data_IF_169600630915
#
_entry.id   IF_169600630915
#
_cell.length_a   1.000
_cell.length_b   1.000
_cell.length_c   1.000
_cell.angle_alpha   90.00
_cell.angle_beta   90.00
_cell.angle_gamma   90.00
#
_symmetry.space_group_name_H-M   'P 1'
#
loop_
_entity.id
_entity.type
_entity.pdbx_description
1 polymer ?
#
# COMPACT_ATOMS: atom_id res chain seq x y z
N UNK A 1 26.32 26.42 -24.18
CA UNK A 1 25.16 26.92 -25.13
C UNK A 1 23.90 26.00 -24.47
N UNK A 2 23.22 26.37 -23.71
CA UNK A 2 21.86 25.89 -23.17
C UNK A 2 21.05 25.41 -24.12
N UNK A 3 20.29 24.17 -24.39
CA UNK A 3 18.85 24.52 -25.00
C UNK A 3 18.00 23.71 -23.76
N UNK A 4 17.70 25.19 -23.65
CA UNK A 4 16.30 25.32 -22.99
C UNK A 4 15.14 24.17 -22.66
N UNK A 5 14.44 24.25 -21.78
CA UNK A 5 13.48 23.25 -21.56
C UNK A 5 12.38 23.70 -22.26
N UNK A 6 12.13 22.76 -23.27
CA UNK A 6 10.89 22.19 -24.01
C UNK A 6 9.75 22.03 -22.97
N UNK A 7 9.20 23.40 -22.02
CA UNK A 7 7.76 23.25 -22.36
C UNK A 7 7.36 22.32 -22.95
N UNK A 8 6.35 20.68 -22.40
CA UNK A 8 5.57 19.91 -22.78
C UNK A 8 4.12 21.01 -22.55
N UNK A 9 3.61 20.74 -23.55
CA UNK A 9 2.21 21.29 -23.81
C UNK A 9 1.25 20.44 -22.45
N UNK A 10 0.83 21.54 -21.33
CA UNK A 10 -0.42 20.91 -20.75
C UNK A 10 -1.38 20.55 -22.02
N UNK A 11 -2.12 18.97 -21.78
CA UNK A 11 -2.56 18.50 -22.60
C UNK A 11 -4.19 19.00 -21.88
N UNK A 12 -4.98 19.39 -23.24
CA UNK A 12 -6.44 19.84 -23.08
C UNK A 12 -7.28 18.83 -21.97
N UNK A 13 -7.66 19.26 -20.69
CA UNK A 13 -8.46 18.38 -20.03
C UNK A 13 -8.02 18.10 -18.78
N UNK A 14 -7.46 19.20 -17.40
CA UNK A 14 -6.91 18.72 -16.55
C UNK A 14 -7.97 17.95 -15.67
N UNK A 15 -8.64 17.08 -14.94
CA UNK A 15 -8.38 16.08 -14.40
C UNK A 15 -7.45 16.71 -13.24
N UNK A 16 -6.48 17.35 -12.98
CA UNK A 16 -5.91 17.63 -11.74
C UNK A 16 -6.99 17.65 -10.28
N UNK A 17 -6.98 16.58 -9.67
CA UNK A 17 -6.78 16.40 -8.35
C UNK A 17 -5.78 17.35 -8.09
N UNK A 18 -6.35 18.44 -7.43
CA UNK A 18 -5.23 19.41 -6.88
C UNK A 18 -4.53 19.00 -5.68
N UNK A 19 -3.25 18.17 -6.28
CA UNK A 19 -1.93 17.40 -5.04
C UNK A 19 -1.94 18.44 -4.46
N UNK A 20 -0.95 18.20 -3.48
CA UNK A 20 -0.41 19.11 -2.50
C UNK A 20 1.33 18.68 -2.74
N UNK A 21 2.47 19.50 -3.08
CA UNK A 21 3.30 18.82 -3.14
C UNK A 21 4.28 19.56 -1.70
N UNK A 22 5.14 18.26 -1.24
CA UNK A 22 5.52 18.50 -0.10
C UNK A 22 6.60 17.50 -0.19
N UNK A 23 8.21 18.33 0.12
CA UNK A 23 9.68 17.87 -0.25
C UNK A 23 9.71 17.11 -1.52
N UNK A 24 9.21 17.43 -3.05
CA UNK A 24 9.25 17.12 -3.77
C UNK A 24 7.93 15.71 -4.38
N UNK A 25 7.38 15.72 -3.29
CA UNK A 25 6.28 14.67 -3.67
C UNK A 25 4.89 15.25 -3.48
N UNK A 26 4.17 14.23 -4.67
CA UNK A 26 2.83 14.87 -4.52
C UNK A 26 2.04 14.53 -3.74
N UNK A 27 0.86 14.36 -2.41
CA UNK A 27 0.45 14.50 -1.66
C UNK A 27 -1.27 14.46 -1.72
N UNK A 28 -2.14 14.01 -1.56
CA UNK A 28 -3.29 13.89 -1.31
C UNK A 28 -3.71 15.91 -0.94
N UNK A 29 -4.96 16.22 -1.20
CA UNK A 29 -4.98 17.80 -1.14
C UNK A 29 -5.50 17.74 0.39
N UNK A 30 -5.73 16.83 1.03
CA UNK A 30 -5.85 16.90 2.35
C UNK A 30 -4.93 16.59 3.29
N UNK A 31 -3.84 16.14 2.88
CA UNK A 31 -2.04 16.48 3.82
C UNK A 31 -2.10 18.12 3.81
N UNK A 32 -2.68 18.67 3.09
CA UNK A 32 -2.29 19.81 2.94
C UNK A 32 -2.22 20.48 4.51
N UNK A 33 -1.40 21.13 5.24
CA UNK A 33 -1.15 21.85 6.12
C UNK A 33 -1.41 21.14 7.30
N UNK A 34 -1.25 19.77 7.63
CA UNK A 34 -0.86 18.73 8.67
C UNK A 34 0.59 17.71 8.58
N UNK A 35 1.21 18.14 7.82
CA UNK A 35 2.69 17.10 7.65
C UNK A 35 3.16 17.22 8.86
N UNK A 36 3.61 18.48 9.47
CA UNK A 36 4.53 18.52 10.59
C UNK A 36 3.79 17.86 12.00
N UNK A 37 2.15 18.18 11.72
CA UNK A 37 1.68 17.35 12.83
C UNK A 37 1.87 15.92 12.84
N UNK A 38 1.58 15.20 11.73
CA UNK A 38 1.49 13.79 11.40
C UNK A 38 3.20 13.23 11.79
N UNK A 39 4.23 14.19 11.44
CA UNK A 39 5.53 14.00 12.05
C UNK A 39 5.84 13.65 13.31
N UNK A 40 4.81 14.87 13.91
CA UNK A 40 5.29 14.52 15.62
C UNK A 40 3.95 13.81 15.90
N UNK A 41 3.25 12.96 15.30
CA UNK A 41 2.29 12.35 15.71
C UNK A 41 2.81 10.85 16.76
N UNK A 42 2.00 11.17 17.98
CA UNK A 42 2.41 10.10 19.06
C UNK A 42 2.46 8.94 18.68
N UNK A 43 3.59 7.79 19.04
CA UNK A 43 3.53 6.84 18.34
C UNK A 43 3.44 6.61 19.80
N UNK A 44 2.71 4.76 20.27
CA UNK A 44 3.03 4.05 21.43
C UNK A 44 3.36 2.92 20.89
N UNK A 45 4.57 2.49 21.92
CA UNK A 45 5.28 1.02 21.54
C UNK A 45 4.30 -0.14 21.34
N UNK A 46 3.05 -0.18 21.29
CA UNK A 46 2.23 -1.03 21.52
C UNK A 46 1.39 -1.08 20.13
N UNK A 47 1.50 -0.01 19.15
CA UNK A 47 1.07 0.29 17.88
C UNK A 47 1.33 -0.74 16.84
N UNK A 48 0.75 -0.90 16.09
CA UNK A 48 1.10 -1.76 14.75
C UNK A 48 0.48 -0.32 13.21
N UNK A 49 1.53 -0.44 12.79
CA UNK A 49 1.26 0.28 11.24
C UNK A 49 1.43 -0.14 10.34
N UNK A 50 0.41 -0.10 9.65
CA UNK A 50 0.04 -0.69 8.27
C UNK A 50 0.61 0.31 7.05
N UNK A 51 1.76 0.18 6.39
CA UNK A 51 2.09 0.67 5.39
C UNK A 51 1.77 0.53 4.14
N UNK A 52 1.29 0.97 3.06
CA UNK A 52 1.71 0.61 1.53
C UNK A 52 1.39 1.46 0.89
N UNK A 53 2.45 1.20 -0.50
CA UNK A 53 1.52 2.53 -1.82
C UNK A 53 0.68 1.71 -2.26
N UNK A 54 -0.54 3.33 -2.11
CA UNK A 54 -1.99 2.93 -2.51
C UNK A 54 -2.37 1.58 -3.98
N UNK A 55 -3.21 0.73 -3.34
CA UNK A 55 -3.50 -0.35 -4.50
C UNK A 55 -2.54 -1.52 -4.01
N UNK A 56 -1.23 -1.39 -3.42
CA UNK A 56 -0.36 -2.53 -2.84
C UNK A 56 -1.54 -4.33 -2.30
N UNK A 57 -2.17 -3.73 -1.94
CA UNK A 57 -3.44 -4.74 -0.89
C UNK A 57 -3.36 -4.36 0.01
N UNK A 58 -3.80 -3.20 0.62
CA UNK A 58 -4.01 -2.45 1.81
C UNK A 58 -5.42 -3.53 2.67
N UNK A 59 -6.26 -3.88 1.80
CA UNK A 59 -7.09 -3.85 2.29
C UNK A 59 -7.64 -5.54 2.63
N UNK A 60 -6.72 -6.22 2.25
CA UNK A 60 -6.36 -8.02 2.63
C UNK A 60 -5.46 -8.01 3.76
N UNK A 61 -4.29 -7.24 3.59
CA UNK A 61 -3.25 -7.38 4.50
C UNK A 61 -3.76 -6.64 5.84
N UNK A 62 -4.37 -5.79 6.05
CA UNK A 62 -5.31 -5.48 7.16
C UNK A 62 -5.88 -6.47 7.76
N UNK A 63 -6.56 -7.25 7.41
CA UNK A 63 -7.61 -7.93 7.45
C UNK A 63 -6.67 -9.43 7.94
N UNK A 64 -5.81 -9.61 7.61
CA UNK A 64 -4.39 -10.65 7.49
C UNK A 64 -4.16 -9.64 8.95
N UNK A 65 -3.14 -8.94 8.97
CA UNK A 65 -3.38 -8.38 10.44
C UNK A 65 -3.60 -8.14 11.31
N UNK A 66 -4.93 -7.83 11.40
CA UNK A 66 -5.87 -8.04 12.23
C UNK A 66 -5.96 -9.47 12.88
N UNK A 67 -6.31 -10.63 12.07
CA UNK A 67 -6.63 -12.07 12.13
C UNK A 67 -5.44 -12.54 13.23
N UNK A 68 -4.36 -12.37 12.68
CA UNK A 68 -3.01 -12.75 13.52
C UNK A 68 -2.86 -12.24 14.62
N UNK A 69 -3.23 -11.16 14.75
CA UNK A 69 -3.24 -10.10 16.23
C UNK A 69 -3.89 -10.27 17.07
N UNK A 70 -5.12 -11.13 16.62
CA UNK A 70 -6.27 -11.78 17.80
C UNK A 70 -5.52 -13.43 17.99
N UNK A 71 -4.72 -13.87 18.15
CA UNK A 71 -4.34 -14.94 18.03
C UNK A 71 -5.12 -16.47 17.38
N UNK A 72 -5.46 -17.38 18.07
CA UNK A 72 -6.56 -18.68 17.79
C UNK A 72 -7.42 -18.10 18.53
N UNK A 73 -8.10 -17.66 19.01
CA UNK A 73 -9.39 -17.52 19.36
C UNK A 73 -9.93 -15.82 18.27
N UNK A 74 -10.30 -15.48 17.03
CA UNK A 74 -10.53 -14.36 16.90
C UNK A 74 -12.34 -14.37 17.42
N UNK A 75 -12.72 -13.03 17.55
CA UNK A 75 -13.85 -12.82 17.52
C UNK A 75 -14.68 -12.71 16.80
N UNK A 76 -16.03 -13.45 16.86
CA UNK A 76 -16.40 -13.72 15.17
C UNK A 76 -17.28 -12.29 13.93
N UNK A 77 -16.94 -11.20 15.05
CA UNK A 77 -17.07 -9.99 13.91
C UNK A 77 -16.33 -9.80 12.60
N UNK A 78 -17.74 -10.30 12.03
CA UNK A 78 -17.53 -10.63 10.36
C UNK A 78 -16.36 -9.83 10.15
N UNK A 79 -15.49 -10.53 9.38
CA UNK A 79 -14.40 -10.44 8.15
C UNK A 79 -14.75 -9.39 7.20
N UNK A 80 -15.92 -8.78 7.22
CA UNK A 80 -16.01 -7.78 6.18
C UNK A 80 -16.75 -6.51 6.50
N UNK A 81 -15.82 -5.58 7.14
CA UNK A 81 -15.85 -4.08 7.42
C UNK A 81 -14.66 -3.47 8.05
N UNK A 82 -13.45 -4.14 8.23
CA UNK A 82 -12.46 -3.54 8.82
C UNK A 82 -11.62 -2.17 7.91
N UNK A 83 -12.17 -2.04 7.14
CA UNK A 83 -11.87 -0.83 5.70
C UNK A 83 -11.96 0.20 6.81
N UNK A 84 -13.01 0.40 7.43
CA UNK A 84 -14.17 1.60 8.02
C UNK A 84 -13.56 1.74 9.05
N UNK A 85 -13.22 0.49 9.84
CA UNK A 85 -12.97 0.42 11.27
C UNK A 85 -11.02 1.18 11.86
N UNK A 86 -10.60 0.75 10.69
CA UNK A 86 -9.01 1.07 11.14
C UNK A 86 -8.61 2.68 10.41
N UNK A 87 -8.30 3.45 11.26
CA UNK A 87 -7.93 4.52 10.42
C UNK A 87 -6.75 4.91 9.86
N UNK A 88 -6.95 5.77 9.11
CA UNK A 88 -5.83 6.00 7.78
C UNK A 88 -5.68 7.33 8.38
N UNK A 89 -4.03 7.59 8.53
CA UNK A 89 -3.43 8.80 9.89
C UNK A 89 -3.56 10.19 8.83
N UNK A 90 -3.42 10.23 7.30
CA UNK A 90 -3.27 11.25 6.50
C UNK A 90 -4.77 11.84 6.39
N UNK A 91 -5.98 10.66 7.05
CA UNK A 91 -7.05 10.90 6.08
C UNK A 91 -7.85 12.15 6.75
N UNK A 92 -8.76 12.62 6.36
CA UNK A 92 -9.46 13.89 7.17
C UNK A 92 -10.21 13.91 8.52
N UNK A 93 -11.05 12.29 8.14
CA UNK A 93 -11.63 11.41 9.13
C UNK A 93 -10.96 9.96 9.66
N UNK A 94 -11.34 9.55 10.20
CA UNK A 94 -11.65 10.02 11.94
C UNK A 94 -10.52 11.38 12.26
N UNK A 95 -9.57 11.62 11.71
CA UNK A 95 -8.17 12.33 11.67
C UNK A 95 -7.41 12.53 13.09
N UNK A 96 -6.39 13.13 12.95
CA UNK A 96 -5.15 12.89 14.05
C UNK A 96 -5.65 13.22 15.21
N UNK A 97 -6.37 13.76 15.69
CA UNK A 97 -7.25 13.70 17.13
C UNK A 97 -7.95 12.76 17.46
N UNK A 98 -8.44 12.20 17.03
CA UNK A 98 -9.69 11.29 17.23
C UNK A 98 -8.37 9.89 17.24
N UNK A 99 -7.51 9.70 16.08
CA UNK A 99 -6.98 8.59 16.70
C UNK A 99 -5.63 8.40 17.70
N UNK A 100 -5.04 9.51 17.93
CA UNK A 100 -4.76 9.87 19.49
C UNK A 100 -5.62 9.34 20.61
N UNK A 101 -6.85 9.44 20.97
CA UNK A 101 -7.64 8.94 21.72
C UNK A 101 -8.18 7.29 21.64
N UNK A 102 -7.94 6.88 20.99
CA UNK A 102 -8.05 5.35 20.32
C UNK A 102 -7.19 4.62 21.47
N UNK A 103 -7.87 3.49 22.09
CA UNK A 103 -7.26 2.45 22.99
C UNK A 103 -6.53 1.56 22.76
N UNK A 104 -5.41 1.80 22.67
CA UNK A 104 -3.71 0.80 22.63
C UNK A 104 -4.73 -0.61 22.31
N UNK A 105 -4.31 -1.69 21.98
CA UNK A 105 -2.62 -1.43 20.59
C UNK A 105 -3.74 -1.27 19.64
N UNK A 106 -3.25 0.51 18.86
CA UNK A 106 -3.93 1.03 17.72
C UNK A 106 -3.23 0.11 16.66
N UNK A 107 -3.97 -0.50 15.26
CA UNK A 107 -3.91 -0.41 13.96
C UNK A 107 -3.71 0.40 13.23
N UNK A 108 -2.87 1.30 12.79
CA UNK A 108 -2.55 2.10 11.81
C UNK A 108 -2.37 2.39 10.67
N UNK A 109 -3.51 2.92 9.37
CA UNK A 109 -2.87 2.50 8.25
C UNK A 109 -2.02 3.88 7.57
N UNK A 110 -1.32 3.68 6.75
CA UNK A 110 -1.24 5.02 6.08
C UNK A 110 -0.59 4.64 4.63
N UNK A 111 -0.62 5.46 3.76
CA UNK A 111 0.16 5.58 2.52
C UNK A 111 1.27 6.63 2.26
N UNK A 112 1.64 7.21 2.98
CA UNK A 112 3.04 8.20 2.83
C UNK A 112 4.10 7.24 2.90
N UNK A 113 5.22 8.00 2.19
CA UNK A 113 6.54 7.48 2.34
C UNK A 113 7.01 7.58 3.62
N UNK A 114 8.40 6.26 3.22
CA UNK A 114 8.69 5.75 4.81
C UNK A 114 9.75 7.69 5.47
N UNK A 115 10.23 8.44 4.99
CA UNK A 115 10.22 9.80 5.46
C UNK A 115 9.36 10.88 5.90
N UNK A 116 7.85 10.45 5.50
CA UNK A 116 7.20 11.21 6.04
C UNK A 116 6.00 10.77 7.10
N UNK A 117 6.37 9.52 7.50
CA UNK A 117 5.73 8.41 8.82
C UNK A 117 6.33 9.21 9.75
N UNK A 118 5.40 9.21 11.35
CA UNK A 118 5.80 9.71 12.28
C UNK A 118 7.62 9.66 12.75
N UNK A 119 7.97 10.22 13.11
CA UNK A 119 9.38 10.59 13.36
C UNK A 119 9.66 9.48 14.43
N UNK A 120 8.83 9.42 15.08
CA UNK A 120 9.23 7.71 16.78
C UNK A 120 9.56 6.44 15.52
N UNK A 121 8.93 6.37 14.40
CA UNK A 121 9.08 5.19 13.79
C UNK A 121 10.03 4.77 12.97
N UNK A 122 10.86 6.09 12.83
CA UNK A 122 12.81 5.87 12.39
C UNK A 122 13.56 5.64 13.73
N UNK A 123 12.71 5.84 14.82
CA UNK A 123 13.52 5.44 16.05
C UNK A 123 13.37 3.86 16.25
N UNK A 124 12.62 3.13 16.11
CA UNK A 124 12.03 1.76 15.97
C UNK A 124 11.59 1.58 17.28
N UNK A 125 10.48 2.71 17.64
CA UNK A 125 9.67 3.27 18.49
C UNK A 125 8.27 2.26 18.67
N UNK A 126 8.01 1.35 17.76
CA UNK A 126 6.80 0.63 16.73
C UNK A 126 6.83 0.19 15.69
N UNK A 127 5.80 -1.18 15.97
CA UNK A 127 6.01 -2.15 14.66
C UNK A 127 5.40 -1.24 13.43
N UNK A 128 6.52 -1.90 11.93
CA UNK A 128 5.75 -0.83 10.72
C UNK A 128 5.88 -2.21 10.26
N UNK A 129 4.51 -2.85 9.54
CA UNK A 129 4.43 -3.47 8.19
C UNK A 129 4.32 -2.97 7.08
N UNK A 130 5.06 -2.91 6.13
CA UNK A 130 5.21 -2.77 5.27
C UNK A 130 4.75 -3.84 3.53
N UNK A 131 3.47 -3.41 2.85
CA UNK A 131 3.32 -4.34 1.37
C UNK A 131 3.85 -3.96 0.14
N UNK A 132 4.92 -3.84 -0.60
CA UNK A 132 5.16 -4.06 -1.65
C UNK A 132 4.01 -5.28 -2.91
N UNK A 133 3.61 -4.56 -3.69
CA UNK A 133 3.30 -5.36 -5.15
C UNK A 133 3.57 -4.61 -5.92
N UNK A 134 3.96 -5.58 -7.24
CA UNK A 134 4.58 -5.70 -8.33
C UNK A 134 3.67 -4.23 -9.24
N UNK A 135 4.66 -3.75 -9.77
CA UNK A 135 3.73 -2.08 -10.33
C UNK A 135 2.72 -1.84 -11.28
N UNK A 136 2.94 -3.24 -12.10
CA UNK A 136 2.30 -3.11 -13.28
C UNK A 136 0.66 -3.87 -12.93
N UNK A 137 0.30 -5.08 -12.18
CA UNK A 137 -0.67 -4.94 -11.66
C UNK A 137 -1.58 -3.71 -10.39
N UNK A 138 -0.32 -3.23 -10.00
CA UNK A 138 -1.05 -1.83 -8.64
C UNK A 138 -1.03 -0.79 -9.76
N UNK A 139 -0.53 -0.20 -10.80
CA UNK A 139 -1.29 0.55 -11.95
C UNK A 139 -2.70 0.23 -12.58
N UNK A 140 -2.90 -0.80 -12.69
CA UNK A 140 -4.31 -1.62 -13.19
C UNK A 140 -4.87 -1.19 -11.87
N UNK A 141 -5.10 -1.60 -10.75
CA UNK A 141 -5.65 -1.61 -9.66
C UNK A 141 -6.17 -0.03 -9.38
N UNK A 142 -4.99 0.74 -9.64
CA UNK A 142 -5.25 2.36 -9.37
C UNK A 142 -5.67 2.93 -10.22
N UNK A 143 -5.76 2.70 -11.42
CA UNK A 143 -6.75 3.38 -12.00
C UNK A 143 -8.21 2.76 -12.39
N UNK A 144 -8.15 1.58 -11.99
CA UNK A 144 -9.94 1.45 -11.63
C UNK A 144 -10.09 1.52 -10.74
N UNK A 145 -9.69 2.14 -9.38
CA UNK A 145 -10.05 2.68 -8.19
C UNK A 145 -10.21 4.22 -8.50
N UNK A 146 -8.92 5.14 -8.92
CA UNK A 146 -9.88 6.20 -9.47
C UNK A 146 -10.97 6.30 -10.19
N UNK A 147 -11.09 5.50 -10.98
CA UNK A 147 -12.83 5.77 -11.77
C UNK A 147 -13.86 5.23 -11.11
N UNK A 148 -13.42 4.51 -10.33
CA UNK A 148 -14.66 3.97 -8.90
C UNK A 148 -14.87 5.15 -8.09
N UNK A 149 -13.86 5.80 -7.51
CA UNK A 149 -14.36 7.06 -6.42
C UNK A 149 -14.80 8.34 -7.39
N UNK A 150 -15.76 8.39 -6.89
CA UNK A 150 -16.88 9.70 -7.21
C UNK A 150 -15.89 11.06 -6.89
N UNK A 151 -15.05 11.37 -5.79
CA UNK A 151 -14.52 12.38 -5.69
C UNK A 151 -13.34 12.40 -6.25
N UNK A 152 -12.32 11.57 -7.08
CA UNK A 152 -11.67 11.22 -8.14
C UNK A 152 -11.51 11.47 -9.33
N UNK A 153 -13.22 10.67 -9.60
CA UNK A 153 -13.72 10.59 -11.20
C UNK A 153 -12.63 10.82 -12.28
N UNK A 154 -11.62 10.08 -12.13
CA UNK A 154 -11.07 10.16 -13.47
C UNK A 154 -11.23 9.91 -14.48
N UNK A 155 -11.77 10.43 -15.86
CA UNK A 155 -11.71 10.03 -17.02
C UNK A 155 -10.88 9.58 -18.09
N UNK A 156 -9.96 10.31 -18.19
CA UNK A 156 -8.93 9.35 -18.84
C UNK A 156 -8.74 7.96 -19.29
N UNK A 157 -8.10 7.27 -20.05
CA UNK A 157 -7.38 6.32 -20.47
C UNK A 157 -6.88 5.35 -19.81
N UNK A 158 -6.47 4.23 -19.52
CA UNK A 158 -5.37 3.22 -19.03
C UNK A 158 -4.02 3.76 -19.33
N UNK A 159 -3.95 4.36 -20.79
CA UNK A 159 -2.46 4.29 -20.95
C UNK A 159 -2.17 5.88 -20.57
N UNK A 160 -3.00 6.95 -20.72
CA UNK A 160 -2.32 7.85 -20.17
C UNK A 160 -2.11 7.92 -18.56
N UNK A 161 -3.25 7.36 -18.03
CA UNK A 161 -2.94 6.64 -16.29
C UNK A 161 -1.44 6.17 -16.07
N UNK A 162 -0.80 5.49 -16.98
CA UNK A 162 -0.02 4.66 -16.74
C UNK A 162 1.10 5.55 -17.17
N UNK A 163 1.03 6.68 -18.10
CA UNK A 163 1.88 7.32 -18.41
C UNK A 163 2.65 8.39 -17.39
N UNK A 164 1.15 8.24 -16.40
CA UNK A 164 1.05 9.46 -15.65
C UNK A 164 1.98 8.50 -14.27
N UNK A 165 1.77 7.41 -14.14
CA UNK A 165 2.47 6.56 -12.98
C UNK A 165 3.63 6.55 -13.67
N UNK A 166 4.64 6.14 -14.46
CA UNK A 166 5.66 6.46 -15.24
C UNK A 166 6.31 7.41 -14.52
N UNK A 167 5.97 8.51 -14.63
CA UNK A 167 6.53 9.96 -14.94
C UNK A 167 6.25 10.36 -12.87
N UNK A 168 5.54 9.45 -12.42
CA UNK A 168 5.80 9.79 -11.10
C UNK A 168 4.54 11.33 -10.93
N UNK A 169 3.95 11.52 -11.46
CA UNK A 169 2.53 12.23 -11.21
C UNK A 169 1.32 12.04 -10.76
N UNK A 170 0.85 10.93 -10.17
CA UNK A 170 0.20 10.31 -9.19
C UNK A 170 0.50 10.79 -7.72
N UNK A 171 -1.15 10.53 -7.27
CA UNK A 171 -0.91 10.53 -5.68
C UNK A 171 0.00 9.70 -4.89
N UNK A 172 0.72 9.90 -4.07
CA UNK A 172 2.05 9.55 -2.95
C UNK A 172 3.39 9.48 -3.39
N UNK A 173 3.22 10.24 -4.72
CA UNK A 173 4.50 10.04 -4.94
C UNK A 173 5.07 9.16 -6.55
N UNK A 174 6.38 8.65 -6.57
CA UNK A 174 6.64 7.62 -7.09
C UNK A 174 6.73 6.30 -6.47
N UNK A 175 6.21 6.02 -6.80
CA UNK A 175 6.25 4.12 -6.49
C UNK A 175 7.18 3.77 -6.34
N UNK A 176 8.24 3.74 -7.27
CA UNK A 176 9.76 3.64 -7.39
C UNK A 176 10.54 3.50 -6.66
N UNK A 177 10.40 5.20 -5.88
CA UNK A 177 11.17 5.99 -4.99
C UNK A 177 10.42 5.22 -3.43
N UNK A 178 9.17 5.29 -3.41
CA UNK A 178 8.45 4.88 -2.43
C UNK A 178 8.64 3.37 -1.89
N UNK A 179 8.66 2.71 -2.91
CA UNK A 179 9.15 1.16 -2.48
C UNK A 179 10.51 0.70 -2.19
N UNK A 180 11.68 1.74 -2.74
CA UNK A 180 13.12 1.42 -2.64
C UNK A 180 13.47 1.93 -1.09
N UNK A 181 12.17 3.13 -0.75
CA UNK A 181 12.64 4.03 1.06
C UNK A 181 12.38 2.55 1.89
N UNK A 182 11.32 1.64 1.92
CA UNK A 182 11.09 0.82 2.67
C UNK A 182 12.00 -0.34 2.34
N UNK A 183 12.08 -0.12 1.19
CA UNK A 183 13.18 -1.72 0.92
C UNK A 183 14.90 -1.29 1.35
N UNK A 184 15.27 -0.44 1.96
CA UNK A 184 16.36 0.46 2.80
C UNK A 184 16.34 0.10 3.95
N UNK A 185 14.88 0.15 4.60
CA UNK A 185 14.66 0.20 6.03
C UNK A 185 13.98 -1.76 6.35
N UNK A 186 14.08 -2.33 5.18
CA UNK A 186 13.57 -3.82 5.73
C UNK A 186 14.35 -4.96 6.73
N UNK A 187 15.51 -4.12 7.01
CA UNK A 187 16.55 -4.74 8.02
C UNK A 187 16.09 -4.14 9.20
N UNK A 188 15.41 -3.39 9.42
CA UNK A 188 15.14 -2.42 10.76
C UNK A 188 14.32 -3.87 11.72
N UNK A 189 14.67 -3.63 12.77
CA UNK A 189 13.47 -4.66 13.42
C UNK A 189 12.50 -4.13 13.86
N UNK A 190 12.15 -3.14 13.69
CA UNK A 190 10.64 -2.78 13.38
C UNK A 190 10.11 -2.80 12.39
N UNK A 191 10.77 -3.37 11.14
CA UNK A 191 10.19 -3.36 10.00
C UNK A 191 10.04 -4.28 9.79
N UNK A 192 8.41 -4.78 8.79
CA UNK A 192 8.27 -6.40 8.35
C UNK A 192 8.11 -5.65 6.70
N UNK A 193 8.79 -6.14 5.96
CA UNK A 193 8.58 -6.21 4.67
C UNK A 193 7.81 -7.04 4.10
N UNK A 194 6.96 -7.19 3.25
CA UNK A 194 5.99 -8.13 2.77
C UNK A 194 5.62 -8.33 1.51
N UNK A 195 5.61 -8.78 0.65
CA UNK A 195 5.18 -8.64 -1.00
C UNK A 195 3.53 -9.71 -1.23
N UNK A 196 2.77 -8.47 -1.81
CA UNK A 196 1.44 -9.01 -2.41
C UNK A 196 1.77 -10.54 -3.06
N UNK A 197 2.58 -10.56 -3.81
CA UNK A 197 2.87 -11.92 -4.44
C UNK A 197 3.03 -12.57 -3.74
N UNK A 198 4.01 -12.47 -2.65
CA UNK A 198 3.97 -13.40 -1.73
C UNK A 198 2.86 -14.95 -1.12
N UNK A 199 2.41 -13.01 -0.40
CA UNK A 199 1.15 -13.98 -0.15
C UNK A 199 0.03 -14.36 -0.54
N UNK A 200 0.13 -14.72 -2.13
CA UNK A 200 -0.58 -15.73 -3.01
C UNK A 200 0.38 -17.04 -3.06
N UNK A 201 1.21 -16.71 -3.28
CA UNK A 201 2.37 -18.28 -3.31
C UNK A 201 2.48 -18.65 -2.12
N UNK A 202 2.60 -18.09 -1.24
CA UNK A 202 3.15 -19.12 0.34
C UNK A 202 2.49 -17.71 1.51
N UNK A 203 0.90 -18.50 1.39
CA UNK A 203 0.52 -17.73 2.60
C UNK A 203 0.86 -18.45 4.46
N UNK A 204 0.94 -19.65 4.30
CA UNK A 204 1.83 -19.79 5.68
C UNK A 204 2.81 -19.14 5.89
N UNK A 205 3.91 -19.02 4.97
CA UNK A 205 5.22 -18.61 5.44
C UNK A 205 4.84 -17.12 5.96
N UNK A 206 4.38 -16.11 4.87
CA UNK A 206 4.08 -15.04 5.45
C UNK A 206 2.92 -14.79 6.98
N UNK A 207 1.97 -16.09 7.06
CA UNK A 207 1.54 -15.89 8.26
C UNK A 207 2.23 -16.09 9.64
N UNK A 208 3.51 -16.88 9.47
CA UNK A 208 4.25 -17.60 10.51
C UNK A 208 5.38 -16.16 10.42
N UNK A 209 5.47 -15.45 9.35
CA UNK A 209 6.59 -14.15 10.02
C UNK A 209 5.55 -12.62 10.29
N UNK A 210 4.68 -13.00 10.21
CA UNK A 210 3.38 -11.84 10.74
C UNK A 210 3.37 -12.11 12.50
N UNK A 211 3.16 -13.53 12.66
CA UNK A 211 2.96 -13.87 14.27
C UNK A 211 4.30 -13.61 14.73
N UNK A 212 5.07 -13.91 14.23
CA UNK A 212 6.72 -13.55 15.15
C UNK A 212 6.74 -12.18 15.47
N UNK A 213 6.72 -11.60 14.43
CA UNK A 213 6.62 -10.03 14.11
C UNK A 213 5.87 -9.21 14.86
N UNK A 214 4.56 -9.62 14.91
CA UNK A 214 3.53 -9.07 16.05
C UNK A 214 3.54 -9.49 17.16
N UNK A 215 4.91 -10.91 17.62
CA UNK A 215 4.63 -11.29 18.85
C UNK A 215 3.62 -11.92 19.60
N UNK A 216 3.08 -12.56 18.59
CA UNK A 216 1.56 -13.11 19.13
C UNK A 216 2.17 -15.06 19.12
N UNK A 217 2.07 -15.60 20.41
CA UNK A 217 2.86 -16.90 20.74
C UNK A 217 1.58 -18.04 20.05
N UNK A 218 1.77 -18.37 19.03
CA UNK A 218 0.88 -19.51 18.11
C UNK A 218 1.79 -21.09 19.02
N UNK A 219 0.74 -22.31 19.16
CA UNK A 219 1.31 -23.78 19.17
C UNK A 219 1.31 -23.87 17.71
N UNK A 220 1.75 -25.31 17.64
CA UNK A 220 1.45 -25.32 15.78
C UNK A 220 0.09 -25.76 15.34
N UNK A 221 -0.61 -26.16 16.37
CA UNK A 221 -1.98 -26.45 15.87
C UNK A 221 -2.93 -24.89 15.49
N UNK A 222 -2.26 -24.13 17.01
CA UNK A 222 -3.31 -22.63 16.52
C UNK A 222 -2.74 -22.00 15.14
N UNK A 223 -1.42 -22.22 15.13
CA UNK A 223 -1.17 -21.60 13.65
C UNK A 223 -1.61 -22.48 12.63
N UNK A 224 -1.76 -23.59 12.33
CA UNK A 224 -2.50 -24.10 11.18
C UNK A 224 -4.03 -23.53 11.10
N UNK A 225 -4.24 -23.65 12.15
CA UNK A 225 -5.74 -22.45 12.54
C UNK A 225 -6.19 -21.68 11.69
N UNK A 226 -4.79 -20.58 12.17
CA UNK A 226 -4.80 -19.22 11.84
C UNK A 226 -4.17 -19.26 10.18
N UNK A 227 -3.73 -20.06 9.74
CA UNK A 227 -3.31 -20.38 8.65
C UNK A 227 -4.50 -20.38 7.74
N UNK A 228 -5.83 -21.68 8.04
CA UNK A 228 -6.33 -22.41 7.36
C UNK A 228 -7.49 -20.57 7.24
N UNK A 229 -7.81 -19.59 8.70
CA UNK A 229 -8.53 -18.78 8.69
C UNK A 229 -8.33 -17.61 7.38
N UNK A 230 -6.67 -17.45 7.45
CA UNK A 230 -6.26 -16.17 6.35
C UNK A 230 -6.73 -16.87 5.25
N UNK A 231 -6.25 -18.28 4.59
CA UNK A 231 -6.87 -18.70 3.40
C UNK A 231 -7.99 -18.54 2.58
N UNK A 232 -9.00 -19.12 4.08
CA UNK A 232 -10.52 -18.53 3.76
C UNK A 232 -10.77 -17.34 3.31
N UNK A 233 -10.17 -16.49 4.41
CA UNK A 233 -10.36 -15.14 4.15
C UNK A 233 -9.74 -14.58 2.73
N UNK A 234 -8.54 -15.01 2.21
CA UNK A 234 -8.16 -14.53 0.81
C UNK A 234 -8.91 -15.39 -0.04
N UNK A 235 -9.00 -16.45 -0.13
CA UNK A 235 -10.09 -16.83 -1.12
C UNK A 235 -11.33 -16.19 -0.98
N UNK A 236 -11.75 -15.65 0.07
CA UNK A 236 -13.44 -14.80 -0.05
C UNK A 236 -12.89 -13.62 -0.64
N UNK A 237 -12.13 -13.07 -0.76
CA UNK A 237 -12.00 -11.41 -0.93
C UNK A 237 -11.46 -11.35 -2.48
N UNK A 238 -10.51 -12.57 -3.34
CA UNK A 238 -10.37 -12.75 -4.38
C UNK A 238 -11.62 -13.46 -5.15
N UNK A 239 -12.22 -14.17 -4.90
CA UNK A 239 -13.61 -14.86 -5.54
C UNK A 239 -15.12 -14.39 -5.06
N UNK A 240 -15.31 -12.75 -4.44
CA UNK A 240 -16.36 -11.88 -4.39
C UNK A 240 -17.10 -11.62 -5.65
N UNK A 241 -18.08 -11.95 -5.34
CA UNK A 241 -19.04 -11.76 -7.02
C UNK A 241 -19.26 -10.28 -6.94
N UNK A 242 -18.91 -9.28 -6.23
CA UNK A 242 -19.19 -7.85 -6.55
C UNK A 242 -18.14 -7.29 -6.91
N UNK A 243 -16.74 -7.79 -6.67
CA UNK A 243 -15.63 -7.31 -7.61
C UNK A 243 -15.62 -7.59 -8.90
N UNK A 244 -15.04 -6.46 -9.83
CA UNK A 244 -14.74 -6.81 -11.08
C UNK A 244 -13.80 -7.63 -11.59
N UNK A 245 -14.55 -8.73 -12.22
CA UNK A 245 -13.93 -9.92 -12.84
C UNK A 245 -11.90 -9.82 -12.54
N UNK A 246 -11.53 -10.50 -11.94
CA UNK A 246 -9.91 -10.58 -11.90
C UNK A 246 -9.16 -9.57 -10.95
N UNK A 247 -10.18 -8.74 -9.58
CA UNK A 247 -9.32 -8.15 -8.44
C UNK A 247 -8.85 -9.37 -7.57
N UNK A 248 -7.71 -9.39 -7.26
CA UNK A 248 -6.84 -9.93 -6.55
C UNK A 248 -6.19 -11.16 -6.67
N UNK A 249 -5.44 -11.23 -8.17
CA UNK A 249 -4.83 -12.23 -8.98
C UNK A 249 -3.60 -11.47 -9.29
N UNK A 250 -2.80 -12.49 -9.53
CA UNK A 250 -1.36 -11.59 -9.66
C UNK A 250 -0.77 -12.27 -11.04
N UNK A 251 -1.13 -11.27 -12.29
CA UNK A 251 -0.57 -11.00 -13.32
C UNK A 251 -1.30 -10.47 -14.21
N UNK A 252 -2.91 -9.40 -13.29
CA UNK A 252 -3.79 -8.80 -14.57
C UNK A 252 -3.51 -8.29 -15.53
N UNK A 253 -2.61 -7.26 -15.07
CA UNK A 253 -1.87 -6.97 -16.08
C UNK A 253 -1.45 -7.02 -17.50
N UNK A 254 -1.31 -8.60 -17.92
CA UNK A 254 -1.41 -9.03 -19.20
C UNK A 254 -2.29 -8.62 -19.74
N UNK A 255 -3.72 -8.73 -19.32
CA UNK A 255 -4.76 -8.59 -20.24
C UNK A 255 -5.08 -7.42 -20.53
N UNK A 256 -4.25 -6.54 -19.53
CA UNK A 256 -4.89 -4.76 -19.90
C UNK A 256 -3.78 -4.38 -20.93
N UNK A 257 -2.29 -3.73 -20.89
CA UNK A 257 -1.41 -3.77 -21.23
C UNK A 257 -1.29 -4.34 -22.66
N UNK A 258 -1.10 -3.43 -23.99
CA UNK A 258 -0.47 -4.15 -24.67
C UNK A 258 0.64 -4.05 -24.78
N UNK A 259 1.26 -4.75 -25.91
CA UNK A 259 2.75 -5.21 -26.11
C UNK A 259 3.80 -3.73 -25.93
N UNK A 260 3.19 -2.91 -26.89
CA UNK A 260 4.01 -1.59 -26.61
C UNK A 260 3.69 -0.77 -25.04
N UNK A 261 3.00 -0.92 -24.51
CA UNK A 261 2.95 -0.69 -23.17
C UNK A 261 3.74 -0.78 -22.31
N UNK A 262 3.78 -2.46 -22.85
CA UNK A 262 4.55 -3.44 -21.77
C UNK A 262 6.08 -3.04 -21.64
N UNK A 263 6.55 -2.93 -22.77
CA UNK A 263 7.79 -2.53 -23.57
C UNK A 263 8.74 -1.17 -22.58
N UNK A 264 7.66 -0.40 -23.07
CA UNK A 264 7.64 1.34 -22.09
C UNK A 264 7.97 1.44 -20.89
N UNK A 265 7.05 0.30 -20.19
CA UNK A 265 6.93 0.31 -18.96
C UNK A 265 8.21 -0.70 -18.58
N UNK A 266 8.91 -1.51 -18.88
CA UNK A 266 9.79 -2.32 -18.22
C UNK A 266 11.11 -1.64 -18.72
N UNK A 267 10.97 -0.40 -20.04
CA UNK A 267 12.09 0.33 -19.36
C UNK A 267 12.28 1.20 -18.95
N UNK A 268 11.27 1.72 -18.16
CA UNK A 268 11.12 2.66 -17.33
C UNK A 268 11.77 2.22 -15.80
N UNK A 269 11.37 1.03 -16.03
CA UNK A 269 11.36 -0.11 -14.51
C UNK A 269 13.11 -0.56 -14.34
N UNK A 270 12.92 -0.67 -15.95
CA UNK A 270 14.64 -1.33 -15.38
C UNK A 270 15.37 0.00 -15.36
N UNK A 271 15.14 1.28 -15.46
CA UNK A 271 15.95 2.25 -15.27
C UNK A 271 15.92 2.82 -13.75
N UNK A 272 14.32 2.50 -13.51
CA UNK A 272 14.59 3.30 -11.78
C UNK A 272 14.35 2.17 -11.03
N UNK A 273 14.95 0.75 -11.09
CA UNK A 273 14.78 -0.17 -9.87
C UNK A 273 15.91 -0.70 -10.39
N UNK A 274 16.62 -0.42 -11.49
CA UNK A 274 18.21 -1.36 -11.80
C UNK A 274 19.24 -1.44 -10.69
N UNK A 275 19.21 -0.38 -9.97
CA UNK A 275 20.22 -0.04 -8.79
C UNK A 275 19.91 -1.05 -7.52
N UNK A 276 18.30 -1.78 -7.43
CA UNK A 276 17.83 -2.03 -6.26
C UNK A 276 17.83 -3.82 -6.89
N UNK A 277 18.35 -4.38 -5.40
CA UNK A 277 17.81 -5.45 -5.38
C UNK A 277 16.75 -6.67 -5.23
N UNK A 278 15.26 -5.70 -4.75
CA UNK A 278 14.43 -5.92 -4.41
C UNK A 278 13.76 -6.29 -6.17
N UNK A 279 13.51 -7.38 -5.79
CA UNK A 279 12.46 -8.59 -7.07
C UNK A 279 10.88 -8.54 -6.74
N UNK A 280 10.25 -8.86 -8.22
CA UNK A 280 8.51 -9.08 -8.01
C UNK A 280 8.66 -10.20 -8.97
N UNK A 281 7.15 -10.51 -8.41
CA UNK A 281 6.54 -11.83 -9.44
C UNK A 281 5.87 -10.67 -10.55
N UNK A 282 5.77 -11.03 -11.80
CA UNK A 282 4.56 -9.96 -12.34
C UNK A 282 3.62 -10.96 -12.64
N UNK A 283 3.79 -12.59 -12.21
CA UNK A 283 2.22 -13.59 -12.23
C UNK A 283 3.04 -14.67 -11.44
N UNK A 284 1.97 -15.22 -11.50
CA UNK A 284 2.21 -16.60 -10.19
C UNK A 284 1.46 -17.63 -11.13
#
# INVERSE_FOLDING_TARGET
>A
MAESEAETPSTPGEFESKYFEFHGVRLPPFCRGKMEEIANFPVRPSDVWIVTYPKSGTSLLQEVVYLVSQGADPDEIGLMNIDEQLPVLEYPQPGLDIIKELTSPRLIKSHLPYRFLPSDLHNGDSKVIYMARNPKDLVVSYYQFHRSLRTMSYRGTFQEFCRRFMNDKLGYGSWFEHVQEFWEHRMDSNVLFLKYEDMHRDLVTMVEQLARFLGVSCDKAQLEALTEHCHQLVDQCCNAEALPVGRGRVGLWKDIFTVSMNEKFDLVYKQKMGKCDLTFDFYL
#
